data_IF_537406353307
#
_entry.id   IF_537406353307
#
_cell.length_a   1.000
_cell.length_b   1.000
_cell.length_c   1.000
_cell.angle_alpha   90.00
_cell.angle_beta   90.00
_cell.angle_gamma   90.00
#
_symmetry.space_group_name_H-M   'P 1'
#
loop_
_entity.id
_entity.type
_entity.pdbx_description
1 polymer ?
#
# COMPACT_ATOMS: atom_id res chain seq x y z
N UNK A 1 7.03 18.44 18.20
CA UNK A 1 6.16 17.63 17.15
C UNK A 1 5.51 18.42 16.59
N UNK A 2 6.29 18.96 14.96
CA UNK A 2 5.27 19.85 14.07
C UNK A 2 4.16 19.68 13.72
N UNK A 3 3.22 20.21 14.56
CA UNK A 3 1.94 21.04 13.89
C UNK A 3 2.34 21.74 12.51
N UNK A 4 1.91 21.68 11.06
CA UNK A 4 2.05 22.30 9.99
C UNK A 4 1.66 23.55 11.04
N UNK A 5 2.95 24.74 10.42
CA UNK A 5 1.86 25.81 10.71
C UNK A 5 0.62 26.92 10.63
N UNK A 6 -0.32 25.85 9.52
CA UNK A 6 -1.50 26.34 9.03
C UNK A 6 -2.13 25.85 9.91
N UNK A 7 -1.79 24.14 10.96
CA UNK A 7 -2.70 24.10 12.15
C UNK A 7 -3.06 24.69 13.33
N UNK A 8 -1.66 24.81 13.44
CA UNK A 8 -1.30 26.04 14.51
C UNK A 8 -1.99 27.27 14.50
N UNK A 9 -1.98 27.95 13.23
CA UNK A 9 -2.35 29.16 13.39
C UNK A 9 -4.19 29.21 13.20
N UNK A 10 -4.62 27.69 13.01
CA UNK A 10 -6.31 27.45 13.10
C UNK A 10 -6.57 27.94 14.39
N UNK A 11 -5.95 27.30 15.21
CA UNK A 11 -6.33 27.17 17.00
C UNK A 11 -7.54 26.81 17.12
N UNK A 12 -7.67 25.59 16.58
CA UNK A 12 -8.60 24.52 16.29
C UNK A 12 -7.89 23.08 17.36
N UNK A 13 -7.30 23.09 17.11
CA UNK A 13 -6.75 21.68 18.11
C UNK A 13 -6.08 22.13 19.34
N UNK A 14 -6.37 21.43 20.15
CA UNK A 14 -5.46 20.98 21.48
C UNK A 14 -4.62 19.78 21.34
N UNK A 15 -3.29 20.47 21.58
CA UNK A 15 -2.27 19.63 21.83
C UNK A 15 -1.50 19.84 23.44
N UNK A 16 -2.08 18.81 24.17
CA UNK A 16 -1.58 18.26 25.76
C UNK A 16 -0.36 18.04 25.66
N UNK A 17 0.63 18.55 26.23
CA UNK A 17 2.20 18.79 26.33
C UNK A 17 2.31 18.01 26.69
N UNK A 18 2.57 16.33 26.74
CA UNK A 18 3.10 15.27 27.37
C UNK A 18 4.41 14.85 27.48
N UNK A 19 5.40 13.89 28.30
CA UNK A 19 6.55 13.42 27.91
C UNK A 19 6.27 11.82 27.84
N UNK A 20 4.90 11.51 28.32
CA UNK A 20 4.02 10.26 28.29
C UNK A 20 4.09 10.01 26.41
N UNK A 21 3.64 8.53 26.38
CA UNK A 21 3.72 7.81 24.97
C UNK A 21 2.06 7.98 24.98
N UNK A 22 1.06 8.20 26.07
CA UNK A 22 -0.06 8.51 26.38
C UNK A 22 -0.68 9.49 25.67
N UNK A 23 -0.41 10.10 24.60
CA UNK A 23 -1.02 11.51 23.88
C UNK A 23 -2.56 11.22 23.79
N UNK A 24 -3.00 10.07 23.34
CA UNK A 24 -4.40 9.45 22.83
C UNK A 24 -4.76 10.03 23.66
N UNK A 25 -4.64 9.17 25.71
CA UNK A 25 -5.53 9.53 26.50
C UNK A 25 -6.09 10.82 26.94
N UNK A 26 -4.93 11.48 26.70
CA UNK A 26 -4.94 13.18 27.01
C UNK A 26 -5.49 13.82 26.46
N UNK A 27 -5.69 13.64 25.01
CA UNK A 27 -6.62 14.22 24.16
C UNK A 27 -8.49 13.59 24.09
N UNK A 28 -8.22 12.98 24.75
CA UNK A 28 -9.17 12.07 25.47
C UNK A 28 -9.96 12.82 26.42
N UNK A 29 -9.31 13.23 27.38
CA UNK A 29 -9.38 13.97 28.50
C UNK A 29 -9.79 15.15 28.40
N UNK A 30 -8.96 15.74 27.46
CA UNK A 30 -9.22 17.85 26.90
C UNK A 30 -10.23 17.62 26.57
N UNK A 31 -11.08 16.72 25.66
CA UNK A 31 -12.63 16.52 24.90
C UNK A 31 -13.17 16.59 26.31
N UNK A 32 -12.79 15.82 27.32
CA UNK A 32 -14.52 15.59 28.60
C UNK A 32 -14.02 16.55 29.31
N UNK A 33 -13.11 17.13 29.70
CA UNK A 33 -12.38 17.92 30.88
C UNK A 33 -11.56 19.19 30.03
N UNK A 34 -12.59 20.05 28.96
CA UNK A 34 -12.19 21.13 28.62
C UNK A 34 -11.71 22.50 29.38
N UNK A 35 -10.55 22.27 29.67
CA UNK A 35 -9.40 23.95 30.02
C UNK A 35 -9.77 24.93 28.77
N UNK A 36 -10.02 26.02 29.97
CA UNK A 36 -10.33 27.22 28.93
C UNK A 36 -8.94 27.98 29.10
N UNK A 37 -7.66 28.36 29.63
CA UNK A 37 -6.46 28.48 30.00
C UNK A 37 -4.99 28.06 30.03
N UNK A 38 -4.63 28.01 29.38
CA UNK A 38 -3.21 26.68 29.55
C UNK A 38 -3.50 25.21 29.37
N UNK A 39 -4.64 25.19 28.06
CA UNK A 39 -4.87 23.78 27.78
C UNK A 39 -3.90 22.67 27.01
N UNK A 40 -2.65 23.36 27.00
CA UNK A 40 -1.73 22.58 26.44
C UNK A 40 -1.01 22.17 27.74
N UNK A 41 -0.95 22.33 28.91
CA UNK A 41 -0.60 21.78 29.98
C UNK A 41 -1.38 20.84 30.60
N UNK A 42 -1.09 19.89 30.91
CA UNK A 42 -1.38 18.44 31.47
C UNK A 42 -1.76 18.80 33.28
N UNK A 43 -1.34 19.78 33.91
CA UNK A 43 -1.78 20.25 34.62
C UNK A 43 -2.99 20.64 35.23
N UNK A 44 -3.63 20.83 33.69
CA UNK A 44 -4.71 21.52 33.09
C UNK A 44 -5.82 20.47 33.58
N UNK A 45 -5.56 19.05 33.57
CA UNK A 45 -6.69 18.47 33.20
C UNK A 45 -6.36 17.33 34.22
N UNK A 46 -7.39 16.32 35.06
CA UNK A 46 -7.30 15.27 35.51
C UNK A 46 -6.38 14.28 35.26
N UNK A 47 -5.60 13.35 35.89
CA UNK A 47 -4.49 12.30 35.62
C UNK A 47 -5.29 11.33 34.53
N UNK A 48 -4.90 11.19 33.07
CA UNK A 48 -6.01 10.74 32.42
C UNK A 48 -6.34 8.96 32.97
N UNK A 49 -5.23 7.78 33.94
CA UNK A 49 -5.98 6.61 34.57
C UNK A 49 -7.00 7.35 35.61
N UNK A 50 -7.30 8.17 36.09
CA UNK A 50 -8.09 8.28 37.09
C UNK A 50 -9.35 8.22 36.39
N UNK A 51 -9.70 8.77 35.46
CA UNK A 51 -10.89 9.07 34.32
C UNK A 51 -10.95 8.08 33.24
N UNK A 52 -10.30 7.31 33.04
CA UNK A 52 -10.19 6.41 31.94
C UNK A 52 -10.30 5.08 32.21
N UNK A 53 -10.85 3.90 31.89
CA UNK A 53 -10.45 2.46 31.98
C UNK A 53 -9.29 1.99 31.07
N UNK A 54 -8.20 2.10 31.28
CA UNK A 54 -7.70 1.35 29.98
C UNK A 54 -6.78 0.28 30.26
N UNK A 55 -7.87 -0.84 31.23
CA UNK A 55 -7.38 -2.30 31.33
C UNK A 55 -7.21 -2.60 29.96
N UNK A 56 -5.94 -3.46 29.92
CA UNK A 56 -5.02 -3.78 28.85
C UNK A 56 -4.90 -3.30 27.18
N UNK A 57 -4.78 -1.75 27.80
CA UNK A 57 -4.47 -0.72 26.28
C UNK A 57 -3.08 -0.66 26.55
N UNK A 58 -2.36 -0.69 25.67
CA UNK A 58 -0.87 -0.86 25.62
C UNK A 58 -0.86 0.37 24.86
N UNK A 59 0.43 1.69 25.39
CA UNK A 59 0.83 2.98 24.62
C UNK A 59 1.98 2.65 23.80
N UNK A 60 2.04 3.47 22.82
CA UNK A 60 1.37 4.16 22.11
C UNK A 60 0.05 3.55 21.81
N UNK A 61 -0.88 4.14 21.70
CA UNK A 61 -2.47 3.78 21.05
C UNK A 61 -2.26 3.47 19.65
N UNK A 62 -2.82 2.56 19.34
CA UNK A 62 -2.99 1.92 17.94
C UNK A 62 -4.64 1.85 17.26
N UNK A 63 -4.71 2.29 16.17
CA UNK A 63 -6.16 2.44 15.60
C UNK A 63 -7.21 1.92 16.00
N UNK A 64 -6.43 0.27 15.84
CA UNK A 64 -7.19 -1.46 16.23
C UNK A 64 -7.60 -1.58 17.32
N UNK A 65 -7.04 -1.23 18.75
CA UNK A 65 -7.45 -0.52 19.67
C UNK A 65 -8.28 0.47 20.41
N UNK A 66 -8.41 1.27 19.36
CA UNK A 66 -9.40 2.33 19.54
C UNK A 66 -10.92 2.00 20.21
N UNK A 67 -11.43 0.63 19.17
CA UNK A 67 -12.71 -0.01 19.47
C UNK A 67 -13.07 -0.48 20.85
N UNK A 68 -11.44 -1.46 21.24
CA UNK A 68 -11.63 -1.40 22.84
C UNK A 68 -11.75 -0.74 23.32
N UNK A 69 -11.14 0.58 23.22
CA UNK A 69 -11.27 1.89 24.40
C UNK A 69 -12.88 2.30 24.54
N UNK A 70 -13.77 2.47 23.14
CA UNK A 70 -14.69 2.89 23.59
C UNK A 70 -15.83 1.95 23.92
N UNK A 71 -15.90 0.43 24.08
CA UNK A 71 -16.38 -0.42 24.80
C UNK A 71 -15.87 -0.32 26.34
N UNK A 72 -14.68 0.06 26.76
CA UNK A 72 -14.54 0.23 27.77
C UNK A 72 -14.84 1.37 29.06
N UNK A 73 -15.24 2.46 28.23
CA UNK A 73 -15.49 3.69 29.00
C UNK A 73 -16.88 4.19 28.28
N UNK A 74 -17.38 4.05 27.80
CA UNK A 74 -18.96 4.16 27.05
C UNK A 74 -18.01 5.90 26.27
N UNK A 75 -17.51 5.87 25.85
CA UNK A 75 -17.15 6.86 24.81
C UNK A 75 -17.34 6.69 23.63
N UNK A 76 -17.38 7.62 22.74
CA UNK A 76 -17.40 7.48 21.26
C UNK A 76 -16.31 8.38 20.64
N UNK A 77 -15.42 7.68 19.34
CA UNK A 77 -14.11 8.88 18.89
C UNK A 77 -14.22 8.69 17.44
N UNK A 78 -14.37 10.01 16.96
CA UNK A 78 -13.90 9.98 15.31
C UNK A 78 -12.29 10.23 15.16
N UNK A 79 -11.61 9.65 14.49
CA UNK A 79 -10.09 10.16 14.48
C UNK A 79 -9.87 10.86 12.94
N UNK A 80 -9.59 11.98 12.83
CA UNK A 80 -8.54 12.59 11.25
C UNK A 80 -7.59 12.82 10.72
N UNK A 81 -7.48 12.73 9.70
CA UNK A 81 -6.16 12.86 9.70
C UNK A 81 -5.70 14.04 8.56
N UNK A 82 -5.06 13.93 8.06
CA UNK A 82 -4.45 15.29 7.22
C UNK A 82 -3.55 14.14 6.29
N UNK A 83 -3.79 14.90 4.78
CA UNK A 83 -3.65 14.79 3.61
C UNK A 83 -2.73 16.31 2.65
N UNK A 84 -1.40 16.47 2.27
CA UNK A 84 -1.50 17.38 1.80
C UNK A 84 -1.49 17.08 0.25
N UNK A 85 -2.20 17.78 -0.36
CA UNK A 85 -2.33 18.13 -1.85
C UNK A 85 -2.49 19.60 -2.55
N UNK A 86 -1.50 19.82 -3.49
CA UNK A 86 -0.98 20.53 -4.14
C UNK A 86 -0.51 21.56 -2.97
N UNK A 87 0.16 21.70 -2.18
CA UNK A 87 0.47 22.78 -1.28
C UNK A 87 -0.45 23.07 0.15
N UNK A 88 -1.55 22.09 0.07
CA UNK A 88 -2.68 22.58 0.48
C UNK A 88 -2.92 21.51 1.73
N UNK A 89 -3.22 21.73 3.12
CA UNK A 89 -3.72 20.38 3.92
C UNK A 89 -5.00 20.44 3.96
N UNK A 90 -5.41 19.48 3.57
CA UNK A 90 -7.03 18.53 3.37
C UNK A 90 -6.99 17.87 4.37
N UNK A 91 -7.67 17.50 5.52
CA UNK A 91 -8.31 17.25 6.84
C UNK A 91 -9.45 15.87 6.28
N UNK A 92 -9.31 14.72 6.47
CA UNK A 92 -10.22 13.64 6.12
C UNK A 92 -10.31 12.87 7.57
N UNK A 93 -11.74 12.40 7.22
CA UNK A 93 -11.77 11.02 8.28
C UNK A 93 -11.21 9.75 8.06
N UNK A 94 -10.58 9.33 9.00
CA UNK A 94 -9.53 7.91 9.04
C UNK A 94 -10.50 6.95 9.70
N UNK A 95 -11.23 7.24 10.67
CA UNK A 95 -11.90 6.72 11.35
C UNK A 95 -12.81 7.22 12.04
N UNK A 96 -14.60 6.37 12.17
CA UNK A 96 -15.61 7.05 12.16
C UNK A 96 -15.86 6.03 13.30
N UNK A 97 -16.50 6.81 14.38
CA UNK A 97 -17.22 5.73 15.20
C UNK A 97 -18.88 5.51 14.80
N UNK A 98 -19.27 4.48 14.96
CA UNK A 98 -20.43 3.38 13.95
C UNK A 98 -21.48 4.51 14.62
N UNK A 99 -22.05 4.27 15.85
CA UNK A 99 -22.89 5.44 17.11
C UNK A 99 -22.04 6.15 17.89
N UNK A 100 -22.77 7.13 17.49
CA UNK A 100 -22.07 8.32 18.35
C UNK A 100 -22.50 8.20 19.97
N UNK A 101 -21.78 8.05 20.95
CA UNK A 101 -22.60 8.11 21.88
C UNK A 101 -22.51 9.65 23.05
N UNK A 102 -23.26 10.13 24.32
CA UNK A 102 -23.27 10.95 24.44
C UNK A 102 -21.87 11.84 25.28
N UNK A 103 -20.76 10.71 25.16
CA UNK A 103 -19.45 11.33 25.22
C UNK A 103 -18.90 11.43 24.21
N UNK A 104 -18.47 11.92 23.07
CA UNK A 104 -17.74 12.05 22.36
C UNK A 104 -16.89 12.93 21.75
N UNK A 105 -15.71 12.24 20.97
CA UNK A 105 -14.66 13.34 21.05
C UNK A 105 -13.66 12.88 19.56
N UNK A 106 -13.85 13.93 19.24
CA UNK A 106 -13.19 14.61 17.56
C UNK A 106 -11.36 14.41 17.89
N UNK A 107 -10.60 13.47 17.28
CA UNK A 107 -9.33 13.43 17.64
C UNK A 107 -8.65 13.69 15.92
N UNK A 108 -7.00 14.53 15.94
CA UNK A 108 -6.51 14.84 14.69
C UNK A 108 -5.57 13.57 14.72
N UNK A 109 -4.69 12.70 14.04
CA UNK A 109 -4.05 12.09 14.12
C UNK A 109 -2.83 12.59 13.28
N UNK A 110 -1.74 13.07 13.66
CA UNK A 110 -0.96 13.95 12.80
C UNK A 110 0.53 12.47 13.04
N UNK A 111 0.63 12.44 11.49
CA UNK A 111 1.85 11.56 11.38
C UNK A 111 3.88 12.04 11.33
N UNK A 112 4.31 11.43 12.17
CA UNK A 112 5.90 11.67 12.09
C UNK A 112 6.51 11.81 10.88
N UNK A 113 6.88 12.32 10.16
CA UNK A 113 7.79 12.43 8.88
C UNK A 113 8.94 12.16 8.80
N UNK A 114 9.53 11.83 10.04
CA UNK A 114 10.41 11.49 10.65
C UNK A 114 10.89 9.79 10.97
N UNK A 115 9.61 9.53 11.33
CA UNK A 115 8.95 7.95 12.09
C UNK A 115 8.53 6.86 11.46
N UNK A 116 8.31 6.65 10.53
CA UNK A 116 7.22 6.01 10.08
C UNK A 116 5.92 5.42 10.37
N UNK A 117 6.50 5.21 11.92
CA UNK A 117 5.43 3.68 12.58
C UNK A 117 4.58 4.58 14.15
N UNK A 118 4.84 5.59 14.44
CA UNK A 118 4.55 6.19 15.71
C UNK A 118 3.67 7.90 15.12
N UNK A 119 2.57 7.85 15.44
CA UNK A 119 1.73 9.29 15.07
C UNK A 119 1.33 9.59 16.13
N UNK A 120 0.89 10.83 16.63
CA UNK A 120 0.44 11.43 17.48
C UNK A 120 -1.23 12.09 17.62
N UNK A 121 -1.59 11.95 18.47
CA UNK A 121 -2.88 12.05 18.52
C UNK A 121 -3.25 13.69 19.89
N UNK A 122 -4.22 14.13 19.01
CA UNK A 122 -4.64 15.38 19.29
C UNK A 122 -5.86 16.07 19.72
N UNK A 123 -6.38 17.18 20.80
CA UNK A 123 -8.12 16.83 20.36
C UNK A 123 -8.82 18.66 19.63
N UNK A 124 -9.46 17.55 18.69
CA UNK A 124 -10.40 19.03 17.42
C UNK A 124 -11.00 19.32 18.42
N UNK A 125 -10.90 20.61 19.39
CA UNK A 125 -11.61 21.59 19.69
C UNK A 125 -13.03 22.28 19.20
N UNK A 126 -12.45 22.34 18.27
CA UNK A 126 -13.11 22.99 17.22
C UNK A 126 -13.46 22.61 15.66
N UNK A 127 -13.98 21.49 15.23
CA UNK A 127 -13.81 21.03 13.52
C UNK A 127 -14.28 22.25 12.67
N UNK A 128 -15.31 22.87 12.74
CA UNK A 128 -16.08 23.89 11.74
C UNK A 128 -14.56 24.90 11.44
N UNK A 129 -13.69 25.53 12.70
CA UNK A 129 -12.74 26.00 12.70
C UNK A 129 -11.59 25.87 11.14
N UNK A 130 -11.51 23.84 11.78
CA UNK A 130 -9.93 23.35 11.40
C UNK A 130 -10.52 22.89 9.60
N UNK A 131 -11.46 22.73 9.00
CA UNK A 131 -12.14 22.32 7.60
C UNK A 131 -12.35 23.77 7.04
N UNK A 132 -12.89 24.59 7.59
CA UNK A 132 -13.28 25.91 6.63
C UNK A 132 -12.94 25.97 5.25
N UNK A 133 -11.52 26.36 5.57
CA UNK A 133 -10.88 26.70 4.57
C UNK A 133 -10.34 25.90 3.08
N UNK A 134 -10.92 24.48 3.50
CA UNK A 134 -11.18 23.51 2.22
C UNK A 134 -12.50 23.93 1.52
N UNK A 135 -13.23 24.06 2.43
CA UNK A 135 -14.83 23.89 1.78
C UNK A 135 -15.03 25.19 0.95
N UNK A 136 -14.92 26.33 1.44
CA UNK A 136 -15.08 27.76 0.27
C UNK A 136 -13.76 28.74 1.12
N UNK A 137 -13.69 30.13 0.46
CA UNK A 137 -12.66 31.11 1.09
C UNK A 137 -13.72 32.45 1.89
N UNK A 138 -15.21 31.73 1.54
CA UNK A 138 -15.69 32.76 2.29
C UNK A 138 -16.40 32.92 3.72
N UNK A 139 -16.31 34.16 4.79
CA UNK A 139 -16.16 33.98 6.16
C UNK A 139 -17.83 34.47 6.32
N UNK A 140 -17.58 33.06 7.47
CA UNK A 140 -19.41 33.37 7.82
C UNK A 140 -19.37 31.66 8.67
N UNK A 141 -19.91 31.53 9.77
CA UNK A 141 -19.95 30.69 10.95
C UNK A 141 -20.64 29.41 9.59
N UNK A 142 -19.85 28.17 10.01
CA UNK A 142 -20.27 27.12 9.14
C UNK A 142 -20.75 25.89 10.48
N UNK A 143 -21.65 25.62 10.00
CA UNK A 143 -21.96 23.90 11.33
C UNK A 143 -21.76 22.99 10.10
N UNK A 144 -20.39 22.08 10.83
CA UNK A 144 -20.28 20.84 10.07
C UNK A 144 -20.51 19.51 10.45
N UNK A 145 -21.02 18.55 9.55
CA UNK A 145 -21.10 17.37 9.76
C UNK A 145 -19.79 16.69 10.34
N UNK A 146 -19.67 15.81 11.64
CA UNK A 146 -18.43 15.67 12.19
C UNK A 146 -18.56 14.00 11.28
N UNK A 147 -18.82 13.45 10.34
CA UNK A 147 -19.00 11.90 10.23
C UNK A 147 -18.38 12.40 8.51
N UNK A 148 -20.11 13.44 7.46
CA UNK A 148 -19.43 13.47 5.98
C UNK A 148 -18.55 14.32 5.86
N UNK A 149 -18.09 15.36 6.69
CA UNK A 149 -17.46 16.92 6.54
C UNK A 149 -18.60 17.77 5.70
N UNK A 150 -19.58 17.60 5.49
CA UNK A 150 -20.94 18.58 4.94
C UNK A 150 -20.87 19.71 5.75
N UNK A 151 -21.12 20.90 5.12
CA UNK A 151 -21.49 22.00 5.83
C UNK A 151 -22.89 22.59 5.98
N UNK A 152 -23.14 23.33 6.54
CA UNK A 152 -24.37 23.85 6.62
C UNK A 152 -24.59 25.39 7.40
N UNK A 153 -25.63 26.38 6.66
CA UNK A 153 -25.14 27.45 7.16
C UNK A 153 -26.40 27.78 8.72
N UNK A 154 -27.03 26.50 9.14
CA UNK A 154 -27.77 26.44 10.25
C UNK A 154 -27.87 25.48 11.20
N UNK A 155 -27.70 25.37 12.17
CA UNK A 155 -27.61 24.29 13.17
C UNK A 155 -28.90 22.96 12.96
N UNK A 156 -29.99 23.25 12.51
CA UNK A 156 -31.20 22.84 12.64
C UNK A 156 -30.99 21.73 11.38
N UNK A 157 -30.48 22.18 10.47
CA UNK A 157 -29.90 21.61 8.92
C UNK A 157 -28.96 20.91 9.57
N UNK A 158 -27.85 20.94 10.22
CA UNK A 158 -27.33 19.96 10.87
C UNK A 158 -27.96 19.05 11.28
N UNK A 159 -28.40 19.09 12.28
CA UNK A 159 -29.11 18.34 12.92
C UNK A 159 -29.94 17.06 12.28
N UNK A 160 -30.94 18.01 11.13
CA UNK A 160 -31.65 17.01 10.32
C UNK A 160 -30.84 16.09 9.49
N UNK A 161 -29.73 16.72 9.16
CA UNK A 161 -28.92 15.94 8.12
C UNK A 161 -28.16 14.89 8.55
N UNK A 162 -28.01 15.16 10.34
CA UNK A 162 -27.14 13.93 11.19
C UNK A 162 -27.83 12.97 11.65
N UNK A 163 -28.84 12.52 11.35
CA UNK A 163 -30.03 11.72 11.41
C UNK A 163 -29.79 10.59 10.04
N UNK A 164 -30.14 11.07 9.47
CA UNK A 164 -29.44 10.33 7.55
C UNK A 164 -28.22 9.76 7.59
N UNK A 165 -27.30 10.67 7.80
CA UNK A 165 -25.77 10.51 7.66
C UNK A 165 -25.22 9.40 8.32
N UNK A 166 -26.03 9.32 9.37
CA UNK A 166 -25.69 8.13 10.42
C UNK A 166 -26.19 6.67 10.18
N UNK A 167 -27.14 6.57 9.58
CA UNK A 167 -27.12 5.88 8.59
C UNK A 167 -26.87 4.96 7.31
N UNK A 168 -26.08 6.25 6.79
CA UNK A 168 -25.64 5.86 5.52
C UNK A 168 -23.87 6.02 6.04
N UNK A 169 -23.42 5.04 6.71
CA UNK A 169 -21.99 4.57 7.17
C UNK A 169 -21.03 4.51 6.21
N UNK A 170 -21.07 4.75 4.74
CA UNK A 170 -20.16 4.34 3.92
C UNK A 170 -19.34 5.58 3.38
N UNK A 171 -17.96 5.29 3.32
CA UNK A 171 -17.01 6.38 3.06
C UNK A 171 -17.49 7.19 1.92
N UNK A 172 -16.83 8.36 2.42
CA UNK A 172 -16.98 9.32 1.10
C UNK A 172 -16.70 9.06 -0.07
N UNK A 173 -17.68 8.84 -1.11
CA UNK A 173 -17.53 8.86 -2.62
C UNK A 173 -16.89 9.93 -3.04
N UNK A 174 -15.66 9.84 -3.23
CA UNK A 174 -15.43 10.62 -4.03
C UNK A 174 -15.18 10.61 -5.56
N UNK A 175 -16.02 11.52 -6.56
CA UNK A 175 -16.08 10.73 -7.67
C UNK A 175 -15.15 12.09 -8.41
N UNK A 176 -14.52 11.51 -9.91
CA UNK A 176 -13.51 12.06 -10.41
C UNK A 176 -14.16 13.31 -10.70
N UNK A 177 -13.13 14.53 -10.59
CA UNK A 177 -13.84 15.84 -11.57
C UNK A 177 -13.43 15.61 -12.91
N UNK A 178 -13.99 16.50 -13.60
CA UNK A 178 -13.67 16.55 -15.32
C UNK A 178 -12.07 16.52 -15.66
N UNK A 179 -11.44 17.10 -14.90
CA UNK A 179 -9.98 16.98 -15.09
C UNK A 179 -9.62 15.14 -15.05
N UNK A 180 -10.12 14.72 -13.89
CA UNK A 180 -9.68 13.06 -13.41
C UNK A 180 -10.69 11.96 -14.09
N UNK A 181 -11.93 12.44 -14.84
CA UNK A 181 -12.53 11.27 -15.37
C UNK A 181 -12.25 10.31 -16.08
N UNK A 182 -10.94 10.63 -16.54
CA UNK A 182 -10.37 9.59 -17.88
C UNK A 182 -9.29 9.11 -17.19
N UNK A 183 -9.34 7.43 -17.07
CA UNK A 183 -8.52 6.44 -16.65
C UNK A 183 -7.62 6.45 -17.50
N UNK A 184 -6.22 6.26 -17.29
CA UNK A 184 -5.34 6.30 -18.50
C UNK A 184 -4.03 5.57 -17.95
N UNK A 185 -3.36 4.39 -18.57
CA UNK A 185 -2.30 3.91 -18.25
C UNK A 185 -1.20 4.46 -18.08
N UNK A 186 -0.71 4.55 -17.24
CA UNK A 186 0.76 5.46 -17.07
C UNK A 186 2.14 4.80 -17.46
N UNK A 187 2.36 3.61 -16.79
CA UNK A 187 3.18 2.73 -16.43
C UNK A 187 3.57 1.75 -17.60
N UNK A 188 3.38 2.15 -19.22
CA UNK A 188 3.72 1.72 -20.25
C UNK A 188 4.88 0.48 -20.36
N UNK A 189 5.88 0.68 -19.40
CA UNK A 189 6.71 -0.59 -19.11
C UNK A 189 6.25 -1.63 -18.52
N UNK A 190 5.33 -1.57 -17.90
CA UNK A 190 4.21 -3.18 -17.39
C UNK A 190 3.27 -3.18 -18.74
N UNK A 191 2.96 -3.19 -20.05
CA UNK A 191 2.92 -3.69 -21.26
C UNK A 191 4.01 -4.87 -21.62
N UNK A 192 5.07 -4.52 -21.39
CA UNK A 192 6.11 -5.62 -21.71
C UNK A 192 5.78 -7.00 -21.16
N UNK A 193 5.44 -7.52 -22.44
CA UNK A 193 6.13 -9.14 -22.16
C UNK A 193 6.98 -10.16 -21.20
N UNK A 194 6.68 -10.55 -20.05
CA UNK A 194 8.14 -11.18 -19.03
C UNK A 194 8.69 -11.99 -20.07
N UNK A 195 10.25 -12.09 -20.41
CA UNK A 195 10.37 -12.85 -21.13
C UNK A 195 10.56 -14.47 -20.61
N UNK A 196 10.85 -14.51 -19.42
CA UNK A 196 10.91 -15.79 -18.44
C UNK A 196 9.43 -15.83 -17.55
N UNK A 197 8.75 -16.75 -17.67
CA UNK A 197 7.87 -17.19 -16.65
C UNK A 197 8.31 -18.45 -16.05
N UNK A 198 8.03 -18.83 -14.66
CA UNK A 198 8.15 -20.32 -14.32
C UNK A 198 6.90 -20.38 -13.67
N UNK A 199 6.32 -21.34 -13.73
CA UNK A 199 5.06 -22.25 -13.22
C UNK A 199 5.60 -23.63 -12.44
N UNK A 200 5.04 -23.34 -11.40
CA UNK A 200 5.56 -24.97 -10.61
C UNK A 200 4.36 -24.85 -9.50
N UNK A 201 4.89 -26.29 -9.28
CA UNK A 201 4.53 -27.46 -8.23
C UNK A 201 4.55 -28.05 -7.47
N UNK A 202 3.79 -28.34 -5.91
CA UNK A 202 4.56 -29.78 -5.22
C UNK A 202 3.40 -30.16 -4.95
N UNK A 203 3.86 -31.86 -4.25
CA UNK A 203 3.31 -32.60 -3.68
C UNK A 203 3.67 -33.16 -2.62
N UNK A 204 2.95 -33.21 -1.44
CA UNK A 204 3.49 -33.61 -0.06
C UNK A 204 2.44 -35.13 -0.19
N UNK A 205 3.75 -35.98 0.91
CA UNK A 205 3.03 -37.28 1.62
C UNK A 205 2.79 -36.75 2.83
N UNK A 206 1.78 -37.64 3.49
CA UNK A 206 0.82 -37.45 4.63
C UNK A 206 1.57 -38.45 5.53
N UNK A 207 2.72 -37.72 6.35
CA UNK A 207 3.04 -39.08 7.39
C UNK A 207 1.98 -38.56 8.83
N UNK A 208 1.78 -40.18 9.36
CA UNK A 208 1.15 -40.12 10.45
C UNK A 208 2.21 -39.62 11.55
N UNK A 209 2.13 -38.62 12.47
CA UNK A 209 2.43 -38.55 13.41
C UNK A 209 2.38 -39.87 14.90
N UNK A 210 3.08 -40.07 15.70
CA UNK A 210 3.40 -40.74 16.32
C UNK A 210 3.03 -40.39 17.95
N UNK A 211 2.57 -38.97 18.30
CA UNK A 211 2.12 -38.14 19.15
C UNK A 211 1.35 -38.48 19.14
N UNK A 212 0.25 -38.90 20.95
CA UNK A 212 -1.10 -39.00 21.35
C UNK A 212 -1.82 -37.18 21.11
N UNK A 213 -0.95 -36.45 20.49
CA UNK A 213 -1.25 -35.09 20.78
C UNK A 213 -3.16 -34.55 19.94
N UNK A 214 -3.79 -34.56 20.47
CA UNK A 214 -5.64 -34.38 19.50
C UNK A 214 -5.34 -33.07 18.72
N UNK A 215 -4.08 -32.34 18.80
CA UNK A 215 -4.41 -31.17 17.82
C UNK A 215 -3.11 -31.51 16.32
N UNK A 216 -2.51 -32.53 16.07
CA UNK A 216 -1.55 -32.68 15.45
C UNK A 216 -1.72 -34.17 14.33
N UNK A 217 -3.05 -34.28 13.69
CA UNK A 217 -3.53 -35.11 13.18
C UNK A 217 -2.52 -36.02 11.90
N UNK A 218 -1.64 -34.64 11.87
CA UNK A 218 -0.80 -35.01 10.28
C UNK A 218 0.02 -34.47 9.38
N UNK A 219 1.90 -35.02 9.30
CA UNK A 219 2.36 -33.98 9.10
C UNK A 219 2.94 -33.94 7.55
N UNK A 220 2.92 -32.99 6.87
CA UNK A 220 3.07 -33.02 5.47
C UNK A 220 4.57 -32.71 5.79
N UNK A 221 4.95 -34.27 4.68
CA UNK A 221 6.27 -34.13 4.22
C UNK A 221 6.55 -33.80 2.32
N UNK A 222 7.34 -32.76 1.69
CA UNK A 222 7.39 -32.52 0.29
C UNK A 222 8.21 -33.78 0.13
N UNK A 223 7.28 -34.46 -1.37
CA UNK A 223 7.44 -36.00 -1.82
C UNK A 223 8.26 -35.36 -3.18
N UNK A 224 7.90 -34.22 -4.03
CA UNK A 224 8.10 -34.36 -5.54
C UNK A 224 7.79 -32.39 -5.66
N UNK A 225 8.25 -31.96 -6.22
CA UNK A 225 8.04 -30.66 -7.01
C UNK A 225 8.70 -30.60 -8.39
N UNK A 226 7.34 -30.23 -9.34
CA UNK A 226 7.79 -29.97 -10.89
C UNK A 226 7.42 -28.46 -11.19
N UNK A 227 8.43 -27.92 -12.27
CA UNK A 227 8.96 -26.65 -12.36
C UNK A 227 8.54 -26.71 -14.07
N UNK A 228 8.10 -25.54 -15.00
CA UNK A 228 8.06 -25.73 -15.92
C UNK A 228 8.01 -23.86 -16.40
N UNK A 229 9.31 -23.41 -17.31
CA UNK A 229 9.95 -22.59 -17.28
C UNK A 229 9.53 -22.29 -18.64
N UNK A 230 8.72 -20.90 -19.08
CA UNK A 230 8.62 -20.65 -20.02
C UNK A 230 9.13 -19.58 -21.09
N UNK A 231 9.99 -19.75 -21.83
CA UNK A 231 10.24 -18.33 -22.44
C UNK A 231 9.60 -18.26 -23.62
N UNK A 232 9.05 -16.63 -23.51
CA UNK A 232 8.30 -15.94 -24.68
C UNK A 232 8.69 -15.54 -25.63
N UNK A 233 10.05 -15.09 -26.15
CA UNK A 233 10.99 -15.00 -27.63
C UNK A 233 11.42 -16.40 -28.04
N UNK A 234 11.65 -17.31 -27.39
CA UNK A 234 12.39 -18.85 -27.65
C UNK A 234 12.08 -19.66 -27.34
N UNK A 235 11.69 -20.77 -27.88
CA UNK A 235 10.81 -21.94 -27.48
C UNK A 235 11.77 -23.25 -26.85
N UNK A 236 13.39 -22.96 -27.55
CA UNK A 236 13.93 -23.78 -27.33
C UNK A 236 14.83 -23.67 -25.44
N UNK A 237 14.94 -22.34 -24.96
CA UNK A 237 14.71 -22.03 -23.92
C UNK A 237 13.82 -22.32 -22.80
N UNK A 238 12.82 -23.09 -23.35
CA UNK A 238 11.20 -23.28 -22.12
C UNK A 238 12.04 -25.04 -22.01
N UNK A 239 11.61 -25.12 -20.76
CA UNK A 239 11.45 -26.93 -20.16
C UNK A 239 10.67 -27.30 -18.75
N UNK A 240 10.50 -28.24 -18.97
CA UNK A 240 10.06 -28.99 -17.94
C UNK A 240 11.25 -29.76 -17.10
N UNK A 241 11.00 -29.60 -16.17
CA UNK A 241 11.52 -30.47 -15.02
C UNK A 241 11.18 -30.22 -13.65
N UNK A 242 10.97 -32.18 -12.99
CA UNK A 242 10.84 -32.54 -11.85
C UNK A 242 11.49 -33.04 -11.24
N UNK A 243 11.51 -33.26 -9.74
CA UNK A 243 12.33 -33.90 -8.81
C UNK A 243 11.39 -34.73 -7.69
N UNK A 244 11.93 -36.16 -7.46
CA UNK A 244 10.57 -36.85 -6.45
C UNK A 244 11.66 -37.41 -5.33
N UNK A 245 12.14 -36.79 -4.46
CA UNK A 245 12.89 -37.30 -3.27
C UNK A 245 12.13 -36.69 -2.16
N UNK A 246 13.20 -36.57 -1.11
CA UNK A 246 13.33 -36.06 0.47
C UNK A 246 14.27 -34.23 0.61
N UNK A 247 15.17 -34.52 -0.96
CA UNK A 247 16.03 -33.49 -1.25
C UNK A 247 15.38 -32.43 -2.70
N UNK A 248 13.83 -32.78 -2.89
CA UNK A 248 13.23 -31.74 -4.14
C UNK A 248 12.73 -30.24 -3.70
N UNK A 249 13.01 -30.16 -2.53
CA UNK A 249 12.75 -28.42 -2.41
C UNK A 249 14.37 -27.91 -2.58
N UNK A 250 15.48 -28.43 -1.74
CA UNK A 250 16.28 -27.78 -2.14
C UNK A 250 17.03 -27.94 -3.60
N UNK A 251 16.83 -29.04 -4.27
CA UNK A 251 17.24 -28.61 -5.75
C UNK A 251 16.21 -27.94 -6.39
N UNK A 252 15.32 -27.34 -6.23
CA UNK A 252 14.13 -26.48 -6.73
C UNK A 252 14.82 -25.33 -6.58
N UNK A 253 15.39 -24.76 -5.10
CA UNK A 253 16.21 -23.49 -5.01
C UNK A 253 17.08 -23.25 -5.80
N UNK A 254 17.95 -24.25 -5.86
CA UNK A 254 19.20 -24.34 -6.55
C UNK A 254 18.64 -24.22 -7.96
N UNK A 255 17.96 -24.79 -8.48
CA UNK A 255 17.42 -24.90 -10.00
C UNK A 255 17.36 -23.27 -10.41
N UNK A 256 16.84 -22.81 -9.69
CA UNK A 256 16.19 -21.56 -9.37
C UNK A 256 17.09 -20.11 -9.90
N UNK A 257 18.12 -20.70 -8.74
CA UNK A 257 19.27 -19.96 -8.84
C UNK A 257 20.03 -20.05 -10.39
N UNK A 258 20.27 -21.03 -10.57
CA UNK A 258 20.61 -21.39 -12.14
C UNK A 258 20.54 -20.80 -13.24
N UNK A 259 18.80 -20.66 -12.82
CA UNK A 259 18.07 -19.87 -13.93
C UNK A 259 18.14 -18.53 -13.73
N UNK A 260 18.00 -18.26 -12.38
CA UNK A 260 18.55 -16.47 -12.80
C UNK A 260 20.29 -16.00 -12.83
N UNK A 261 21.05 -17.04 -12.89
CA UNK A 261 22.53 -16.59 -13.75
C UNK A 261 21.82 -16.54 -15.16
N UNK A 262 21.24 -17.51 -15.13
CA UNK A 262 21.18 -17.20 -16.91
C UNK A 262 20.55 -16.94 -17.82
N UNK A 263 19.18 -16.49 -16.76
CA UNK A 263 18.31 -15.17 -17.29
C UNK A 263 19.19 -14.20 -16.90
N UNK A 264 20.11 -13.50 -15.93
CA UNK A 264 20.62 -12.35 -15.91
C UNK A 264 21.99 -12.57 -16.92
N UNK A 265 22.53 -13.44 -17.32
CA UNK A 265 23.83 -13.30 -18.33
C UNK A 265 23.25 -13.00 -20.18
N UNK A 266 21.52 -13.54 -20.07
CA UNK A 266 20.83 -13.29 -21.22
C UNK A 266 20.72 -12.09 -21.38
N UNK A 267 20.15 -11.39 -20.55
CA UNK A 267 19.52 -9.93 -20.13
C UNK A 267 20.70 -8.76 -20.22
N UNK A 268 21.79 -9.12 -20.02
CA UNK A 268 22.97 -8.34 -20.21
C UNK A 268 23.46 -8.37 -21.27
N UNK A 269 23.36 -9.15 -22.43
CA UNK A 269 23.66 -8.94 -23.16
C UNK A 269 22.92 -8.09 -24.46
N UNK A 270 23.71 -7.09 -25.16
CA UNK A 270 23.54 -5.83 -25.92
C UNK A 270 23.15 -6.76 -27.20
N UNK A 271 21.95 -6.68 -27.31
CA UNK A 271 21.88 -7.03 -28.99
C UNK A 271 21.46 -6.09 -29.71
N UNK A 272 22.08 -5.75 -30.93
CA UNK A 272 21.41 -4.60 -31.95
C UNK A 272 20.16 -5.11 -32.26
N UNK A 273 19.89 -4.15 -32.45
CA UNK A 273 18.49 -4.01 -33.79
C UNK A 273 18.69 -4.60 -34.73
N UNK A 274 17.75 -5.42 -35.41
CA UNK A 274 18.23 -6.01 -36.73
C UNK A 274 17.71 -5.13 -38.12
N UNK A 275 18.73 -4.67 -39.11
CA UNK A 275 18.01 -3.78 -40.17
C UNK A 275 16.91 -4.09 -40.22
N UNK A 276 15.88 -2.84 -40.51
CA UNK A 276 14.70 -2.73 -40.78
C UNK A 276 14.50 -2.96 -42.46
N UNK A 277 13.20 -3.67 -42.51
CA UNK A 277 12.57 -4.11 -43.76
C UNK A 277 12.68 -3.00 -44.32
N UNK A 278 12.06 -2.86 -45.89
CA UNK A 278 11.57 -1.67 -46.35
C UNK A 278 10.06 -1.26 -46.36
N UNK A 279 9.16 -2.15 -45.65
CA UNK A 279 8.11 -1.48 -44.99
C UNK A 279 8.03 -1.63 -43.77
N UNK A 280 8.88 -1.49 -42.79
CA UNK A 280 9.25 -1.14 -41.74
C UNK A 280 9.81 -0.13 -41.83
N UNK A 281 10.53 0.35 -43.04
CA UNK A 281 11.05 2.13 -42.53
C UNK A 281 9.88 2.70 -43.02
N UNK A 282 9.02 2.49 -44.26
CA UNK A 282 8.08 3.53 -44.75
C UNK A 282 7.21 3.14 -43.59
N UNK A 283 6.92 2.66 -42.61
CA UNK A 283 5.58 2.22 -41.55
C UNK A 283 6.02 2.95 -40.42
N UNK A 284 7.34 3.25 -39.97
CA UNK A 284 7.94 4.04 -39.25
C UNK A 284 8.39 5.75 -39.74
N UNK A 285 8.51 5.77 -41.08
CA UNK A 285 8.48 7.01 -41.78
C UNK A 285 6.97 8.15 -41.35
N UNK A 286 5.99 7.29 -41.89
CA UNK A 286 4.74 7.42 -41.44
C UNK A 286 3.79 7.22 -40.97
N UNK A 287 4.73 7.12 -39.27
CA UNK A 287 3.80 7.04 -38.34
C UNK A 287 3.13 8.58 -37.44
N UNK A 288 1.90 8.72 -37.45
CA UNK A 288 1.73 9.71 -36.59
C UNK A 288 1.24 9.71 -34.97
N UNK A 289 1.75 8.32 -34.35
CA UNK A 289 1.70 8.36 -32.98
C UNK A 289 2.64 7.22 -32.58
N UNK A 290 2.84 7.24 -31.35
CA UNK A 290 3.84 5.94 -30.41
C UNK A 290 3.51 5.10 -30.06
N UNK A 291 4.15 3.96 -30.63
CA UNK A 291 3.20 3.04 -30.04
C UNK A 291 3.06 2.30 -28.61
N UNK A 292 3.98 2.83 -27.94
CA UNK A 292 3.81 2.57 -26.27
C UNK A 292 2.87 3.33 -25.98
N UNK A 293 3.05 4.74 -25.83
CA UNK A 293 2.07 5.12 -25.13
C UNK A 293 0.56 5.64 -25.89
N UNK A 294 1.10 5.54 -27.21
CA UNK A 294 -0.54 5.67 -28.11
C UNK A 294 -0.83 7.16 -28.20
N UNK A 295 0.23 7.81 -27.96
CA UNK A 295 -0.47 9.43 -27.98
C UNK A 295 0.44 9.92 -29.37
N UNK A 296 -0.30 11.14 -29.68
CA UNK A 296 0.45 11.44 -31.22
C UNK A 296 1.86 12.08 -31.02
N UNK A 297 2.79 12.36 -32.14
CA UNK A 297 4.03 12.95 -32.52
C UNK A 297 3.60 14.61 -32.33
N UNK A 298 4.31 15.18 -31.68
CA UNK A 298 4.36 16.84 -31.96
C UNK A 298 5.19 16.81 -32.96
N UNK A 299 5.41 18.24 -33.67
CA UNK A 299 6.32 18.74 -34.74
C UNK A 299 7.52 18.82 -33.79
N UNK A 300 7.93 18.63 -33.09
CA UNK A 300 9.49 18.90 -32.20
C UNK A 300 9.79 17.49 -31.65
N UNK A 301 8.39 16.74 -31.23
CA UNK A 301 9.05 14.98 -30.83
C UNK A 301 10.21 14.68 -32.01
N UNK A 302 10.93 13.69 -31.16
CA UNK A 302 12.43 13.17 -31.97
C UNK A 302 11.62 11.52 -31.75
N UNK A 303 11.34 10.98 -33.05
CA UNK A 303 10.95 9.61 -33.16
C UNK A 303 11.71 8.64 -33.39
N UNK A 304 11.73 7.79 -32.16
CA UNK A 304 12.94 6.46 -32.40
C UNK A 304 12.48 5.07 -32.46
N UNK A 305 13.02 4.48 -33.07
CA UNK A 305 12.89 3.22 -33.33
C UNK A 305 13.14 1.86 -32.33
N UNK A 306 11.65 1.66 -31.45
CA UNK A 306 12.12 0.70 -30.73
C UNK A 306 12.24 -0.99 -30.89
N UNK A 307 13.06 -1.31 -30.41
CA UNK A 307 13.00 -2.59 -30.84
C UNK A 307 13.12 -3.77 -29.41
N UNK A 308 12.98 -4.75 -29.82
CA UNK A 308 13.32 -6.57 -28.49
C UNK A 308 14.48 -6.05 -28.10
N UNK A 309 15.11 -6.18 -27.10
CA UNK A 309 16.89 -5.93 -26.98
C UNK A 309 17.07 -7.56 -27.05
N UNK A 310 16.69 -8.18 -26.29
CA UNK A 310 16.34 -10.20 -26.74
C UNK A 310 16.59 -10.44 -27.74
N UNK A 311 15.76 -10.16 -29.31
CA UNK A 311 16.01 -10.73 -30.36
C UNK A 311 16.01 -9.78 -31.21
N UNK A 312 16.17 -8.36 -30.97
CA UNK A 312 16.75 -7.23 -32.35
C UNK A 312 15.74 -6.78 -32.72
N UNK A 313 14.78 -7.59 -32.74
CA UNK A 313 13.17 -7.44 -33.40
C UNK A 313 12.87 -6.06 -33.84
N UNK A 314 12.33 -4.93 -34.75
CA UNK A 314 12.18 -3.78 -34.57
C UNK A 314 9.96 -4.15 -33.89
N UNK A 315 9.85 -3.14 -32.81
CA UNK A 315 8.59 -2.88 -32.45
C UNK A 315 7.44 -2.02 -32.86
N UNK A 316 8.49 -0.95 -32.85
CA UNK A 316 8.05 0.30 -33.31
C UNK A 316 8.26 1.69 -33.21
N UNK A 317 7.46 2.59 -33.86
CA UNK A 317 8.18 3.89 -33.27
C UNK A 317 7.46 4.56 -32.12
N UNK A 318 8.62 5.13 -31.24
CA UNK A 318 8.35 5.76 -30.38
C UNK A 318 8.88 7.32 -30.11
N UNK A 319 8.24 7.88 -29.12
CA UNK A 319 8.91 8.55 -28.69
C UNK A 319 10.14 8.63 -27.95
N UNK A 320 11.25 9.09 -27.90
CA UNK A 320 12.51 8.87 -27.36
C UNK A 320 12.47 8.65 -25.76
N UNK A 321 11.43 9.74 -24.84
CA UNK A 321 11.32 9.24 -24.02
C UNK A 321 10.76 8.26 -23.51
N UNK A 322 9.94 7.52 -23.98
CA UNK A 322 8.66 6.41 -24.13
C UNK A 322 9.59 5.06 -24.13
N UNK A 323 10.65 4.92 -24.97
CA UNK A 323 11.57 3.99 -25.69
C UNK A 323 12.98 3.84 -24.18
N UNK A 324 13.42 4.69 -23.62
CA UNK A 324 14.19 5.04 -23.12
C UNK A 324 13.35 4.48 -21.08
N UNK A 325 12.30 4.54 -21.36
CA UNK A 325 11.57 3.59 -20.12
C UNK A 325 11.30 2.60 -20.49
N UNK A 326 10.98 2.53 -21.76
CA UNK A 326 10.56 0.67 -21.80
C UNK A 326 11.26 -0.29 -21.83
N UNK A 327 11.74 -0.37 -20.51
CA UNK A 327 13.17 -1.48 -20.52
C UNK A 327 12.67 -3.01 -19.62
N UNK A 328 13.41 -4.07 -20.31
CA UNK A 328 12.56 -5.35 -20.38
C UNK A 328 13.23 -5.36 -18.59
N UNK A 329 12.14 -6.58 -18.06
CA UNK A 329 12.12 -6.47 -16.53
C UNK A 329 13.16 -7.68 -16.13
N UNK A 330 14.16 -7.45 -15.19
CA UNK A 330 15.04 -8.08 -14.68
C UNK A 330 14.25 -9.29 -13.70
N UNK A 331 12.88 -9.11 -13.44
CA UNK A 331 12.21 -9.99 -12.37
C UNK A 331 11.64 -11.27 -13.56
N UNK A 332 12.01 -12.60 -12.87
CA UNK A 332 11.18 -13.43 -13.13
C UNK A 332 10.02 -13.93 -12.10
N UNK A 333 8.72 -13.98 -12.70
CA UNK A 333 7.53 -14.39 -11.96
C UNK A 333 7.84 -16.11 -12.14
N UNK A 334 7.86 -16.28 -10.78
CA UNK A 334 7.42 -18.08 -9.95
C UNK A 334 5.68 -18.36 -9.93
N UNK A 335 5.09 -18.71 -10.41
CA UNK A 335 3.46 -18.73 -10.37
C UNK A 335 3.49 -20.57 -10.03
N UNK A 336 2.39 -20.34 -8.76
CA UNK A 336 2.60 -21.67 -8.21
C UNK A 336 0.69 -21.47 -7.88
N UNK A 337 0.05 -22.60 -7.95
CA UNK A 337 -1.66 -23.01 -7.70
C UNK A 337 -1.76 -22.74 -6.34
N UNK A 338 -1.22 -23.09 -5.26
CA UNK A 338 -1.77 -22.58 -3.79
C UNK A 338 -0.29 -22.11 -3.12
N UNK A 339 0.09 -21.18 -3.40
CA UNK A 339 1.62 -20.66 -2.80
C UNK A 339 1.31 -19.65 -1.23
N UNK A 340 0.02 -19.16 -1.32
CA UNK A 340 -0.17 -18.50 0.16
C UNK A 340 -1.08 -19.39 0.78
N UNK A 341 -1.41 -20.30 0.94
CA UNK A 341 -1.78 -21.21 1.31
C UNK A 341 -1.44 -22.24 1.98
N UNK A 342 -0.32 -22.44 1.10
CA UNK A 342 0.33 -23.93 1.37
C UNK A 342 1.72 -23.65 0.83
N UNK A 343 1.84 -23.79 0.01
CA UNK A 343 3.62 -24.03 -0.56
C UNK A 343 4.45 -23.34 -0.13
N UNK A 344 3.92 -22.26 0.14
CA UNK A 344 5.23 -21.07 0.34
C UNK A 344 5.91 -21.85 1.58
N UNK A 345 5.36 -22.29 2.75
CA UNK A 345 5.93 -22.45 3.94
C UNK A 345 6.70 -23.62 3.81
N UNK A 346 7.08 -24.37 2.94
CA UNK A 346 7.83 -25.28 2.24
C UNK A 346 9.24 -25.17 1.65
N UNK A 347 8.98 -23.54 0.90
CA UNK A 347 10.20 -23.25 0.00
C UNK A 347 10.69 -21.96 0.65
N UNK A 348 9.77 -20.80 1.47
CA UNK A 348 10.72 -19.65 1.88
C UNK A 348 11.87 -19.84 2.45
N UNK A 349 11.71 -21.10 3.42
CA UNK A 349 12.88 -20.99 4.19
C UNK A 349 14.35 -21.46 3.23
N UNK A 350 14.04 -22.04 2.36
CA UNK A 350 15.33 -22.80 1.85
C UNK A 350 15.36 -21.48 1.18
N UNK A 351 14.92 -20.53 0.01
CA UNK A 351 15.24 -19.70 -0.99
C UNK A 351 15.98 -18.21 -0.25
N UNK A 352 15.39 -18.40 1.02
CA UNK A 352 16.01 -17.10 2.23
C UNK A 352 17.44 -17.91 2.42
N UNK A 353 17.53 -19.02 2.52
CA UNK A 353 19.30 -19.46 3.35
C UNK A 353 19.99 -19.95 1.94
N UNK A 354 19.56 -20.49 1.05
CA UNK A 354 20.12 -21.58 -0.32
C UNK A 354 21.32 -20.91 -0.96
N UNK A 355 21.12 -19.21 -1.04
CA UNK A 355 21.87 -18.21 -1.48
C UNK A 355 21.65 -16.55 -1.16
N UNK A 356 22.79 -16.01 -1.21
CA UNK A 356 22.67 -14.68 -0.92
C UNK A 356 21.56 -13.66 -1.54
N UNK A 357 21.22 -12.82 -0.81
CA UNK A 357 20.04 -12.05 -0.81
C UNK A 357 19.04 -11.60 -0.31
N UNK A 358 18.48 -10.31 -0.37
CA UNK A 358 17.04 -10.30 0.53
C UNK A 358 15.86 -10.64 0.20
N UNK A 359 15.42 -11.17 1.12
CA UNK A 359 13.85 -11.97 0.55
C UNK A 359 12.53 -10.99 1.69
N UNK A 360 12.01 -10.03 0.19
CA UNK A 360 11.04 -8.99 0.61
C UNK A 360 9.53 -10.26 0.59
N UNK A 361 8.78 -10.13 1.72
CA UNK A 361 7.33 -10.87 1.65
C UNK A 361 6.47 -9.58 1.74
N UNK A 362 5.33 -10.12 1.44
CA UNK A 362 3.77 -9.14 1.42
C UNK A 362 3.18 -10.37 2.26
N UNK A 363 2.81 -10.09 3.51
CA UNK A 363 2.28 -10.92 4.75
C UNK A 363 0.94 -10.27 4.65
N UNK A 364 0.22 -11.55 4.85
CA UNK A 364 -1.44 -11.07 5.41
C UNK A 364 -1.57 -11.58 6.90
N UNK A 365 -0.61 -12.77 6.98
CA UNK A 365 -0.53 -12.87 8.83
C UNK A 365 0.88 -13.76 8.65
N UNK A 366 0.74 -14.14 10.04
CA UNK A 366 2.20 -14.47 10.60
C UNK A 366 2.65 -16.22 9.30
N UNK A 367 1.70 -16.55 8.79
CA UNK A 367 1.11 -17.67 8.44
C UNK A 367 0.81 -17.99 7.04
N UNK A 368 0.26 -16.79 6.19
CA UNK A 368 -0.07 -16.61 5.26
C UNK A 368 0.66 -15.55 4.55
N UNK A 369 1.39 -15.85 3.30
CA UNK A 369 2.26 -14.54 2.54
C UNK A 369 1.20 -14.75 0.75
N UNK A 370 1.26 -13.66 0.73
CA UNK A 370 0.40 -13.11 -0.74
C UNK A 370 1.39 -13.45 -1.74
N UNK A 371 2.74 -13.02 -1.69
CA UNK A 371 4.18 -13.28 -2.10
C UNK A 371 5.19 -13.11 -1.88
N UNK A 372 6.38 -13.43 -2.24
CA UNK A 372 7.69 -13.17 -1.57
C UNK A 372 8.27 -12.69 -2.70
N UNK A 373 9.66 -12.04 -2.72
CA UNK A 373 10.94 -11.95 -3.80
C UNK A 373 11.55 -12.04 -3.30
N UNK A 374 12.61 -12.82 -3.78
CA UNK A 374 13.92 -13.03 -3.67
C UNK A 374 15.10 -12.33 -4.68
N UNK A 375 15.72 -11.03 -3.95
CA UNK A 375 16.59 -10.11 -4.64
C UNK A 375 18.10 -11.12 -4.61
N UNK A 376 18.44 -12.13 -5.90
CA UNK A 376 19.80 -12.26 -6.63
C UNK A 376 20.63 -11.51 -6.59
N UNK A 377 20.50 -10.17 -7.01
CA UNK A 377 21.44 -9.20 -7.20
C UNK A 377 20.71 -7.44 -7.44
N UNK A 378 21.32 -6.86 -6.37
CA UNK A 378 20.81 -5.84 -6.04
C UNK A 378 22.00 -5.23 -5.17
N UNK A 379 21.70 -3.24 -5.79
CA UNK A 379 22.70 -2.67 -4.58
C UNK A 379 22.67 -2.48 -2.93
N UNK A 380 23.75 -2.37 -2.29
CA UNK A 380 23.58 -1.29 -1.39
C UNK A 380 22.69 0.11 -1.76
#
# INVERSE_FOLDING_TARGET
>A
MLHSEEIKTKKAVVNVQSMDNACFAWSVVAALYPAERNAERESSYPHYTTVLNLQGIEFPMSMKNIAKFERLNDISINVFGTEEQNKKINVLPLRLTDEKKAKHANLLYVQDAQNNNVGHFTWIKNLSRLVSSQINKQNGQKYICDRCLHYFYTKEKLEAHTVDCQQLNDCAIVLPNEEDKWLSFSNYNRKERMPFVVYADLECVLQKTEEDDPKLYQRHQVSSIAYYVRCSYDKALSGYRSRRDKECVSWFVEQLKELAYRVKAILSRNVPMIELTRDEHEKFNNATQCYICEKPFAPDDTRVRDHCHLTGRYRGPAHSNCNLNYKDSHAIPIVFHNLSGYDAHFIITEIATAFAGNVDVLPITKEKYISFTKKCWGNR
#
